data_IF_354424459138
#
_entry.id   IF_354424459138
#
_cell.length_a   1.000
_cell.length_b   1.000
_cell.length_c   1.000
_cell.angle_alpha   90.00
_cell.angle_beta   90.00
_cell.angle_gamma   90.00
#
_symmetry.space_group_name_H-M   'P 1'
#
loop_
_entity.id
_entity.type
_entity.pdbx_description
1 polymer ?
#
# COMPACT_ATOMS: atom_id res chain seq x y z
N UNK A 1 9.38 1.36 -6.77
CA UNK A 1 8.70 0.87 -8.48
C UNK A 1 7.23 2.01 -9.21
N UNK A 2 7.28 2.04 -10.07
CA UNK A 2 5.50 2.61 -10.47
C UNK A 2 5.37 1.58 -11.70
N UNK A 3 3.74 0.83 -11.31
CA UNK A 3 3.39 -0.28 -11.67
C UNK A 3 2.00 0.28 -11.77
N UNK A 4 1.28 -0.42 -13.06
CA UNK A 4 0.38 -0.91 -12.97
C UNK A 4 -0.43 -2.58 -12.80
N UNK A 5 -1.78 -2.70 -12.69
CA UNK A 5 -2.25 -3.83 -11.88
C UNK A 5 -2.38 -4.13 -13.75
N UNK A 6 -1.99 -5.87 -13.54
CA UNK A 6 -1.86 -6.41 -15.25
C UNK A 6 -2.92 -7.75 -14.88
N UNK A 7 -3.49 -8.55 -15.69
CA UNK A 7 -4.02 -9.58 -15.37
C UNK A 7 -3.03 -10.62 -15.42
N UNK A 8 -3.15 -11.83 -14.49
CA UNK A 8 -1.70 -12.68 -14.46
C UNK A 8 -1.42 -13.86 -15.52
N UNK A 9 -2.52 -13.84 -16.64
CA UNK A 9 -2.39 -14.02 -18.05
C UNK A 9 -1.81 -13.37 -19.33
N UNK A 10 -1.46 -11.67 -18.19
CA UNK A 10 -0.99 -11.25 -19.89
C UNK A 10 0.70 -11.43 -19.89
N UNK A 11 1.01 -11.45 -20.74
CA UNK A 11 2.61 -11.97 -21.91
C UNK A 11 3.46 -10.69 -21.18
N UNK A 12 4.48 -11.47 -20.39
CA UNK A 12 5.56 -10.55 -20.29
C UNK A 12 6.28 -9.36 -21.60
N UNK A 13 6.18 -8.46 -21.06
CA UNK A 13 6.41 -6.85 -21.96
C UNK A 13 7.87 -6.87 -21.42
N UNK A 14 9.30 -6.80 -22.19
CA UNK A 14 10.42 -6.86 -22.12
C UNK A 14 10.35 -5.14 -22.42
N UNK A 15 11.68 -4.19 -21.78
CA UNK A 15 12.16 -4.27 -20.37
C UNK A 15 11.46 -4.08 -18.87
N UNK A 16 10.39 -4.55 -18.91
CA UNK A 16 9.42 -4.51 -17.75
C UNK A 16 9.92 -5.00 -16.96
N UNK A 17 9.70 -5.01 -15.37
CA UNK A 17 9.89 -5.76 -14.86
C UNK A 17 8.01 -6.19 -14.31
N UNK A 18 8.12 -6.93 -13.07
CA UNK A 18 6.81 -7.60 -12.51
C UNK A 18 7.28 -7.74 -11.22
N UNK A 19 6.19 -7.31 -10.58
CA UNK A 19 5.95 -7.54 -9.40
C UNK A 19 4.54 -8.24 -8.62
N UNK A 20 4.58 -9.61 -8.51
CA UNK A 20 3.14 -10.49 -7.87
C UNK A 20 2.87 -9.96 -6.02
N UNK A 21 2.20 -10.15 -6.02
CA UNK A 21 1.76 -9.76 -4.62
C UNK A 21 0.42 -10.81 -3.95
N UNK A 22 0.92 -11.22 -3.06
CA UNK A 22 0.16 -12.48 -2.03
C UNK A 22 -1.36 -12.19 -1.62
N UNK A 23 -2.03 -12.72 -1.96
CA UNK A 23 -3.49 -12.48 -1.08
C UNK A 23 -3.38 -12.07 0.29
N UNK A 24 -3.44 -10.78 0.53
CA UNK A 24 -2.71 -10.09 2.28
C UNK A 24 -4.40 -9.48 2.60
N UNK A 25 -4.74 -9.12 3.85
CA UNK A 25 -5.38 -8.51 4.19
C UNK A 25 -4.66 -6.84 4.38
N UNK A 26 -5.71 -5.97 4.21
CA UNK A 26 -4.19 -4.59 4.17
C UNK A 26 -5.28 -3.92 4.95
N UNK A 27 -4.21 -2.74 5.85
CA UNK A 27 -4.76 -1.70 6.19
C UNK A 27 -4.55 -0.26 5.43
N UNK A 28 -5.82 0.17 5.28
CA UNK A 28 -5.91 0.94 4.21
C UNK A 28 -6.08 2.39 4.57
N UNK A 29 -5.37 3.57 4.14
CA UNK A 29 -5.37 4.98 5.01
C UNK A 29 -5.66 5.82 3.48
N UNK A 30 -6.13 7.12 3.53
CA UNK A 30 -5.85 8.24 2.57
C UNK A 30 -4.83 9.45 2.86
N UNK A 31 -4.06 9.67 2.20
CA UNK A 31 -3.22 11.11 2.32
C UNK A 31 -3.84 11.98 1.77
N UNK A 32 -4.63 13.06 2.23
CA UNK A 32 -5.64 14.11 1.59
C UNK A 32 -4.54 15.60 1.65
N UNK A 33 -3.44 15.64 2.30
CA UNK A 33 -2.85 16.97 1.67
C UNK A 33 -1.71 16.06 0.59
N UNK A 34 -1.06 17.80 0.63
CA UNK A 34 -0.35 17.34 -0.64
C UNK A 34 1.70 16.63 -0.54
N UNK A 35 1.48 15.97 -1.79
CA UNK A 35 2.10 14.54 -1.56
C UNK A 35 3.50 14.66 -1.14
N UNK A 36 4.30 15.99 -0.66
CA UNK A 36 5.31 16.25 -0.40
C UNK A 36 5.68 15.71 0.80
N UNK A 37 4.12 15.25 1.68
CA UNK A 37 3.87 15.53 2.81
C UNK A 37 3.38 14.09 3.32
N UNK A 38 3.62 13.15 2.17
CA UNK A 38 3.61 11.71 2.48
C UNK A 38 4.25 10.79 3.33
N UNK A 39 5.27 11.30 3.98
CA UNK A 39 5.77 11.08 4.69
C UNK A 39 5.25 11.02 6.32
N UNK A 40 4.86 12.19 6.57
CA UNK A 40 4.21 12.39 7.75
C UNK A 40 3.23 11.48 8.18
N UNK A 41 2.45 11.06 6.92
CA UNK A 41 1.37 10.25 6.87
C UNK A 41 1.53 8.80 7.19
N UNK A 42 3.21 8.60 6.62
CA UNK A 42 3.70 7.19 7.16
C UNK A 42 4.43 7.00 8.35
N UNK A 43 4.72 8.44 9.48
CA UNK A 43 5.04 8.26 10.26
C UNK A 43 4.24 8.19 11.52
N UNK A 44 2.61 8.68 10.86
CA UNK A 44 1.47 8.61 11.55
C UNK A 44 0.90 7.23 11.37
N UNK A 45 1.11 6.50 10.44
CA UNK A 45 0.53 5.17 10.49
C UNK A 45 1.52 3.96 11.22
N UNK A 46 2.71 3.94 11.16
CA UNK A 46 3.51 3.38 11.88
C UNK A 46 3.50 3.57 13.46
N UNK A 47 3.62 4.88 14.08
CA UNK A 47 3.76 5.34 15.51
C UNK A 47 2.33 5.52 16.38
N UNK A 48 1.68 5.35 15.20
CA UNK A 48 0.36 5.47 16.18
C UNK A 48 -0.69 4.79 15.48
N UNK A 49 -1.25 4.68 14.31
CA UNK A 49 -2.09 3.89 13.59
C UNK A 49 -2.36 2.71 14.12
N UNK A 50 -1.37 1.74 13.19
CA UNK A 50 -1.06 0.89 13.27
C UNK A 50 -1.13 -0.12 14.76
N UNK A 51 -0.35 0.79 15.35
CA UNK A 51 0.06 0.27 16.98
C UNK A 51 -1.30 0.62 17.94
N UNK A 52 -2.13 1.63 17.64
CA UNK A 52 -3.23 1.99 18.26
C UNK A 52 -4.54 0.85 17.87
N UNK A 53 -4.58 0.51 16.38
CA UNK A 53 -5.15 -0.66 16.12
C UNK A 53 -5.23 -2.04 16.58
N UNK A 54 -3.56 -2.54 17.35
CA UNK A 54 -3.18 -3.71 17.74
C UNK A 54 -2.60 -4.41 16.14
N UNK A 55 -2.52 -4.23 14.78
CA UNK A 55 -2.25 -4.20 13.97
C UNK A 55 -0.64 -4.41 13.63
N UNK A 56 0.29 -5.20 13.51
CA UNK A 56 1.34 -5.36 12.79
C UNK A 56 1.23 -6.05 10.98
N UNK A 57 2.16 -5.09 11.00
CA UNK A 57 2.28 -5.07 9.29
C UNK A 57 3.53 -6.28 8.75
N UNK A 58 2.79 -6.77 7.73
CA UNK A 58 3.67 -7.55 7.08
C UNK A 58 5.22 -7.63 6.45
N UNK A 59 5.64 -8.52 6.68
CA UNK A 59 6.83 -8.50 5.38
C UNK A 59 6.17 -8.71 4.01
N UNK A 60 6.15 -7.58 3.56
CA UNK A 60 5.82 -7.47 2.17
C UNK A 60 5.86 -5.46 1.53
N UNK A 61 5.19 -5.38 0.14
CA UNK A 61 5.07 -4.50 -0.22
C UNK A 61 3.92 -3.64 0.06
N UNK A 62 4.51 -2.37 0.33
CA UNK A 62 3.21 -1.14 0.76
C UNK A 62 2.87 -0.45 -0.59
N UNK A 63 1.66 -0.67 -0.85
CA UNK A 63 1.17 0.06 -2.34
C UNK A 63 0.54 1.31 -2.30
N UNK A 64 0.65 2.34 -2.93
CA UNK A 64 0.47 3.39 -3.22
C UNK A 64 -0.18 3.93 -4.22
N UNK A 65 -1.25 4.12 -4.01
CA UNK A 65 -2.37 4.61 -5.59
C UNK A 65 -2.50 5.79 -5.01
N UNK A 66 -2.33 6.55 -6.95
CA UNK A 66 -3.02 8.05 -6.59
C UNK A 66 -4.47 7.90 -7.60
N UNK A 67 -5.45 8.68 -6.44
CA UNK A 67 -6.65 8.37 -6.13
C UNK A 67 -7.35 9.17 -7.81
N UNK A 68 -8.27 9.00 -8.11
CA UNK A 68 -8.96 9.75 -9.24
C UNK A 68 -8.34 11.00 -9.36
N UNK A 69 -8.79 11.70 -8.35
CA UNK A 69 -8.81 13.50 -8.10
C UNK A 69 -7.29 14.00 -8.12
N UNK A 70 -6.05 12.75 -8.10
CA UNK A 70 -5.18 13.41 -8.00
C UNK A 70 -4.42 13.83 -9.03
N UNK A 71 -3.76 15.09 -8.98
CA UNK A 71 -3.30 15.97 -9.99
C UNK A 71 -1.89 16.25 -9.83
N UNK A 72 -0.97 15.84 -10.66
CA UNK A 72 0.50 15.58 -10.59
C UNK A 72 0.90 16.74 -11.14
N UNK A 73 0.30 18.00 -11.43
CA UNK A 73 0.80 19.73 -11.55
C UNK A 73 0.87 20.26 -10.58
N UNK A 74 -0.69 19.65 -9.60
CA UNK A 74 -0.74 20.34 -8.17
C UNK A 74 0.27 19.46 -6.68
N UNK A 75 0.12 18.36 -6.90
CA UNK A 75 0.53 17.29 -6.03
C UNK A 75 -0.37 17.19 -4.70
N UNK A 76 -2.09 17.73 -5.15
CA UNK A 76 -2.95 17.17 -4.41
C UNK A 76 -3.82 16.06 -5.22
N UNK A 77 -5.32 16.26 -4.72
CA UNK A 77 -6.11 14.92 -5.04
C UNK A 77 -5.93 14.00 -4.51
N UNK A 78 -4.64 13.74 -3.76
CA UNK A 78 -4.44 12.27 -2.50
C UNK A 78 -4.15 11.47 -3.18
N UNK A 79 -3.83 10.46 -2.27
CA UNK A 79 -3.35 9.22 -2.26
C UNK A 79 -3.86 8.09 -1.17
N UNK A 80 -3.93 6.81 -1.30
CA UNK A 80 -4.83 5.90 -1.00
C UNK A 80 -3.08 5.01 -0.55
N UNK A 81 -2.72 4.39 0.48
CA UNK A 81 -1.85 3.93 1.18
C UNK A 81 -2.50 2.39 1.70
N UNK A 82 -2.03 1.14 1.14
CA UNK A 82 -2.45 -0.04 1.29
C UNK A 82 -0.94 -0.69 2.15
N UNK A 83 -1.11 -1.01 3.64
CA UNK A 83 -0.53 -1.33 4.47
C UNK A 83 -0.51 -3.11 4.65
N UNK A 84 0.42 -4.22 4.02
CA UNK A 84 -0.13 -4.96 3.98
C UNK A 84 -0.10 -5.68 5.12
N UNK A 85 -1.12 -6.40 6.13
CA UNK A 85 -0.78 -7.36 7.49
C UNK A 85 -0.64 -8.43 7.77
N UNK A 86 0.23 -8.59 8.58
CA UNK A 86 0.46 -10.16 9.33
C UNK A 86 -0.78 -11.15 9.14
N UNK A 87 -1.13 -12.30 9.04
CA UNK A 87 -2.36 -13.18 8.86
C UNK A 87 -2.54 -13.18 10.46
N UNK A 88 -3.47 -13.04 10.79
CA UNK A 88 -3.22 -13.36 12.52
C UNK A 88 -3.66 -14.87 12.27
N UNK A 89 -2.67 -15.45 13.20
CA UNK A 89 -2.64 -16.64 13.53
C UNK A 89 -3.54 -17.26 13.70
N UNK A 90 -4.17 -18.23 12.88
CA UNK A 90 -5.33 -18.87 13.43
C UNK A 90 -3.99 -20.30 14.24
N UNK A 91 -4.11 -20.45 15.64
CA UNK A 91 -3.41 -21.53 16.13
C UNK A 91 -4.76 -22.96 15.56
N UNK A 92 -3.82 -23.18 14.53
CA UNK A 92 -3.87 -24.82 14.56
C UNK A 92 -2.57 -25.60 14.13
N UNK A 93 -2.34 -25.66 15.63
CA UNK A 93 -2.87 -27.18 16.66
C UNK A 93 -2.07 -28.21 15.92
N UNK A 94 -1.42 -28.82 16.90
CA UNK A 94 -0.74 -30.40 16.26
C UNK A 94 0.01 -30.67 15.70
#
# INVERSE_FOLDING_TARGET
MCATEVSSAAPPRKPLAYLETEPRGYAVFDHRDHVSTIFDTYTAIWNEALPAAGLNAANGPVLEFHNEAFDPGTGLGGLTIWIPLERNGNGSGA
#
